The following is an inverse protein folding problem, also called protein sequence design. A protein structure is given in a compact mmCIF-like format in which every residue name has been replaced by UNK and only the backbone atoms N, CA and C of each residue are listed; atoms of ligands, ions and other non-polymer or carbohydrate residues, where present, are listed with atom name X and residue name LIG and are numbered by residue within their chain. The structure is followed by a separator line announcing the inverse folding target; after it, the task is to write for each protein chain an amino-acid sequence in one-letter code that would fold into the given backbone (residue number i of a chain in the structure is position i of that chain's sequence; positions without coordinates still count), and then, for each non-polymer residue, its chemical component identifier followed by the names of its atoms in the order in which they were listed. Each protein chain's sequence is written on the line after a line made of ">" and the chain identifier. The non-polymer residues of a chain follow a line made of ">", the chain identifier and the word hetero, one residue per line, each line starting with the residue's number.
data_IF_443447647590
#
_entry.id   IF_443447647590
#
_cell.length_a   1.000
_cell.length_b   1.000
_cell.length_c   1.000
_cell.angle_alpha   90.00
_cell.angle_beta   90.00
_cell.angle_gamma   90.00
#
_symmetry.space_group_name_H-M   'P 1'
#
loop_
_entity.id
_entity.type
_entity.pdbx_description
1 polymer ?
#
# COMPACT_ATOMS: atom_id res chain seq x y z
N UNK A 1 -1.20 9.81 -5.07
CA UNK A 1 -0.48 8.97 -4.08
C UNK A 1 -0.12 7.85 -3.79
N UNK A 2 -0.20 7.41 -5.11
CA UNK A 2 0.70 5.88 -4.92
C UNK A 2 2.21 6.07 -4.85
N UNK A 3 2.59 7.45 -5.59
CA UNK A 3 4.06 7.30 -5.43
C UNK A 3 4.32 7.93 -4.41
N UNK A 4 3.86 8.80 -3.49
CA UNK A 4 4.15 8.82 -2.10
C UNK A 4 4.28 8.15 -1.15
N UNK A 5 3.26 7.40 -1.24
CA UNK A 5 2.72 6.26 -0.22
C UNK A 5 3.75 5.36 -0.59
N UNK A 6 5.06 4.65 -1.90
CA UNK A 6 6.19 4.43 -2.44
C UNK A 6 7.13 4.97 -1.38
N UNK A 7 7.45 6.29 -1.53
CA UNK A 7 8.06 7.08 -1.29
C UNK A 7 8.31 6.67 0.31
N UNK A 8 7.20 6.62 1.19
CA UNK A 8 7.14 6.59 3.16
C UNK A 8 7.52 5.19 2.95
N UNK A 9 6.95 3.95 2.27
CA UNK A 9 7.60 2.76 2.12
C UNK A 9 8.77 2.66 1.93
N UNK A 10 9.30 3.19 1.46
CA UNK A 10 11.33 3.35 1.05
C UNK A 10 11.96 3.89 2.14
N UNK A 11 11.33 4.99 3.20
CA UNK A 11 11.79 5.40 3.88
C UNK A 11 11.15 4.39 5.26
N UNK A 12 10.95 3.95 5.58
CA UNK A 12 10.56 2.85 6.41
C UNK A 12 9.56 2.97 7.16
N UNK A 13 8.67 4.06 6.74
CA UNK A 13 7.26 4.17 7.32
C UNK A 13 5.60 3.62 6.81
N UNK A 14 6.28 2.30 7.19
CA UNK A 14 5.31 1.28 6.50
C UNK A 14 3.66 1.67 6.87
N UNK A 15 3.56 1.75 8.14
CA UNK A 15 2.23 1.83 8.45
C UNK A 15 1.15 3.27 7.86
N UNK A 16 2.42 3.96 7.50
CA UNK A 16 1.41 5.82 6.71
C UNK A 16 1.51 5.06 5.25
N UNK A 17 2.54 4.52 4.92
CA UNK A 17 2.41 3.71 3.25
C UNK A 17 1.16 2.89 2.98
N UNK A 18 0.88 2.30 3.91
CA UNK A 18 -0.40 1.15 3.86
C UNK A 18 -1.64 1.96 4.12
N UNK A 19 -1.82 3.47 4.93
CA UNK A 19 -3.07 3.84 5.44
C UNK A 19 -3.62 4.48 3.66
N UNK A 20 -2.36 5.03 3.19
CA UNK A 20 -2.29 6.11 1.71
C UNK A 20 -2.80 5.61 0.93
N UNK A 21 -2.51 4.15 0.65
CA UNK A 21 -2.75 3.34 -0.43
C UNK A 21 -3.91 2.88 -0.28
N UNK A 22 -4.33 2.50 0.71
CA UNK A 22 -6.08 2.17 1.45
C UNK A 22 -6.87 3.39 0.88
N UNK A 23 -6.51 4.51 1.26
CA UNK A 23 -7.39 5.40 0.49
C UNK A 23 -7.47 5.39 -1.04
N UNK A 24 -6.74 5.64 -1.32
CA UNK A 24 -5.83 5.48 -2.77
C UNK A 24 -6.81 4.50 -3.70
N UNK A 25 -6.54 3.29 -3.20
CA UNK A 25 -7.57 2.50 -3.82
C UNK A 25 -8.72 2.30 -3.36
N UNK A 26 -9.70 2.93 -2.54
CA UNK A 26 -11.12 2.84 -2.39
C UNK A 26 -11.52 4.10 -3.64
N UNK A 27 -10.61 5.37 -3.75
CA UNK A 27 -10.95 6.10 -4.80
C UNK A 27 -10.76 5.80 -6.31
N UNK A 28 -9.77 5.09 -6.13
CA UNK A 28 -9.52 4.15 -7.78
C UNK A 28 -11.16 3.07 -8.15
N UNK A 29 -11.16 2.28 -6.93
CA UNK A 29 -12.26 1.28 -7.56
C UNK A 29 -13.66 2.48 -7.41
N UNK A 30 -13.78 3.24 -7.21
CA UNK A 30 -14.93 4.22 -7.37
C UNK A 30 -14.73 4.64 -8.93
N UNK A 31 -13.56 4.87 -9.41
CA UNK A 31 -13.54 5.90 -10.75
C UNK A 31 -13.29 4.73 -11.67
N UNK A 32 -12.05 3.82 -11.92
CA UNK A 32 -11.57 3.24 -12.04
C UNK A 32 -11.64 1.42 -12.31
N UNK A 33 -12.70 0.89 -11.21
CA UNK A 33 -12.92 -0.36 -10.79
C UNK A 33 -11.32 -1.33 -10.34
N UNK A 34 -11.63 -2.27 -10.49
CA UNK A 34 -10.36 -3.24 -9.83
C UNK A 34 -9.94 -3.81 -10.64
N UNK A 35 -10.05 -3.97 -12.53
CA UNK A 35 -9.06 -4.37 -13.71
C UNK A 35 -8.05 -3.77 -13.82
N UNK A 36 -8.43 -2.35 -13.77
CA UNK A 36 -7.51 -0.86 -14.30
C UNK A 36 -6.02 -1.34 -13.56
N UNK A 37 -5.24 -0.90 -14.66
CA UNK A 37 -3.32 -1.47 -13.68
C UNK A 37 -2.73 -0.21 -13.01
N UNK A 38 -3.35 0.79 -13.05
CA UNK A 38 -3.53 1.48 -11.61
C UNK A 38 -3.79 0.91 -10.37
N UNK A 39 -5.25 0.54 -10.35
CA UNK A 39 -5.53 -0.08 -9.36
C UNK A 39 -5.02 -0.99 -8.69
N UNK A 40 -4.50 -2.64 -9.31
CA UNK A 40 -4.00 -3.51 -9.83
C UNK A 40 -2.50 -3.13 -9.08
N UNK A 41 -1.94 -2.27 -9.55
CA UNK A 41 -0.41 -1.63 -8.66
C UNK A 41 -0.28 -1.37 -7.37
N UNK A 42 -1.71 -0.23 -7.08
CA UNK A 42 -2.12 0.16 -5.81
C UNK A 42 -2.30 -1.28 -4.25
N UNK A 43 -2.65 -2.29 -5.21
CA UNK A 43 -3.03 -3.44 -4.79
C UNK A 43 -2.04 -4.37 -4.52
N UNK A 44 -0.80 -4.34 -5.03
CA UNK A 44 0.30 -4.76 -5.29
C UNK A 44 1.29 -3.93 -3.97
N UNK A 45 1.62 -3.16 -4.04
CA UNK A 45 1.82 -1.79 -3.40
C UNK A 45 1.81 -2.46 -1.64
N UNK A 46 0.54 -2.19 -1.77
CA UNK A 46 -1.00 -2.72 -0.36
C UNK A 46 0.09 -3.90 0.40
N UNK A 47 -0.39 -5.21 -0.38
CA UNK A 47 0.02 -6.34 -0.38
C UNK A 47 1.84 -6.54 0.52
N UNK A 48 2.56 -6.13 -0.36
CA UNK A 48 4.07 -5.66 0.15
C UNK A 48 4.65 -5.14 1.27
N UNK A 49 3.47 -4.20 1.24
CA UNK A 49 4.24 -2.95 2.87
C UNK A 49 3.38 -3.97 3.86
N UNK A 50 1.92 -4.19 3.88
CA UNK A 50 1.30 -5.30 4.80
C UNK A 50 2.22 -6.57 5.60
N UNK A 51 2.97 -7.28 4.37
CA UNK A 51 3.83 -8.67 4.25
C UNK A 51 4.63 -7.95 5.54
N UNK A 52 5.13 -6.80 4.84
CA UNK A 52 6.68 -6.72 5.47
C UNK A 52 6.16 -6.56 7.24
N UNK A 53 4.97 -5.70 7.24
CA UNK A 53 4.60 -4.91 8.85
C UNK A 53 4.55 -6.66 9.48
N UNK A 54 3.72 -7.33 8.74
CA UNK A 54 3.35 -8.62 9.87
C UNK A 54 4.98 -9.41 9.85
N UNK A 55 5.93 -9.40 8.87
CA UNK A 55 7.05 -10.07 9.15
C UNK A 55 8.09 -9.06 10.41
N UNK A 56 7.50 -7.75 10.30
CA UNK A 56 8.07 -7.51 11.74
C UNK A 56 8.30 -7.64 13.12
N UNK A 57 6.52 -7.58 13.04
CA UNK A 57 5.80 -8.02 14.27
C UNK A 57 6.59 -9.81 14.96
N UNK A 58 6.56 -10.33 14.33
CA UNK A 58 7.07 -11.50 13.99
C UNK A 58 8.44 -11.97 14.76
N UNK A 59 9.53 -11.18 14.36
CA UNK A 59 10.82 -11.17 15.05
C UNK A 59 10.84 -10.52 16.60
N UNK A 60 9.75 -9.41 17.20
CA UNK A 60 9.80 -9.01 18.08
C UNK A 60 9.71 -9.54 19.58
N UNK A 61 10.11 -11.01 19.49
CA UNK A 61 9.87 -12.12 20.26
C UNK A 61 10.93 -13.09 20.86
#
# INVERSE_FOLDING_TARGET
>A
MNNLAVTLGDLGQLDEAVRMLDITIKQMRLTLDDEHTHTKIALNNLARYSATISSKESIKH
#
